data_IF_442022176690
#
_entry.id   IF_442022176690
#
_cell.length_a   1.000
_cell.length_b   1.000
_cell.length_c   1.000
_cell.angle_alpha   90.00
_cell.angle_beta   90.00
_cell.angle_gamma   90.00
#
_symmetry.space_group_name_H-M   'P 1'
#
loop_
_entity.id
_entity.type
_entity.pdbx_description
1 polymer ?
#
# COMPACT_ATOMS: atom_id res chain seq x y z
N UNK A 1 -22.76 -17.51 13.36
CA UNK A 1 -22.06 -16.88 12.45
C UNK A 1 -21.10 -15.58 12.40
N UNK A 2 -19.84 -16.34 11.41
CA UNK A 2 -18.62 -15.75 11.77
C UNK A 2 -19.04 -14.45 11.16
N UNK A 3 -18.52 -13.21 12.13
CA UNK A 3 -18.46 -11.87 12.04
C UNK A 3 -17.36 -11.57 10.60
N UNK A 4 -18.45 -11.25 9.81
CA UNK A 4 -17.24 -11.08 8.57
C UNK A 4 -16.38 -9.70 8.64
N UNK A 5 -15.10 -9.63 8.98
CA UNK A 5 -14.04 -9.04 9.77
C UNK A 5 -14.43 -8.19 8.31
N UNK A 6 -14.32 -6.67 8.37
CA UNK A 6 -14.18 -5.54 7.76
C UNK A 6 -12.82 -5.45 7.24
N UNK A 7 -12.57 -5.61 5.23
CA UNK A 7 -11.89 -5.21 4.92
C UNK A 7 -11.43 -4.01 4.17
N UNK A 8 -10.34 -3.83 4.59
CA UNK A 8 -10.65 -2.33 3.83
C UNK A 8 -9.27 -2.33 2.21
N UNK A 9 -9.47 -1.71 1.48
CA UNK A 9 -8.73 -1.62 0.33
C UNK A 9 -7.96 -0.74 0.49
N UNK A 10 -6.81 -1.01 0.02
CA UNK A 10 -5.51 0.09 0.61
C UNK A 10 -4.71 -0.18 -1.06
N UNK A 11 -4.30 1.19 -1.65
CA UNK A 11 -3.34 1.01 -2.16
C UNK A 11 -1.61 1.50 -1.90
N UNK A 12 -0.65 0.54 -2.68
CA UNK A 12 0.39 0.20 -1.95
C UNK A 12 1.42 1.50 -3.46
N UNK A 13 1.88 2.76 -2.56
CA UNK A 13 2.33 3.50 -3.51
C UNK A 13 4.36 3.52 -3.67
N UNK A 14 4.58 3.54 -4.50
CA UNK A 14 6.24 3.27 -4.37
C UNK A 14 6.91 4.78 -4.05
N UNK A 15 7.57 4.36 -2.89
CA UNK A 15 7.75 5.53 -2.61
C UNK A 15 8.80 7.01 -3.18
N UNK A 16 9.76 6.00 -3.74
CA UNK A 16 11.13 6.63 -4.98
C UNK A 16 10.30 7.32 -6.16
N UNK A 17 9.22 6.53 -6.37
CA UNK A 17 8.10 7.79 -7.43
C UNK A 17 7.78 8.47 -7.04
N UNK A 18 7.80 8.78 -6.12
CA UNK A 18 6.66 9.49 -5.20
C UNK A 18 8.11 10.67 -5.07
N UNK A 19 9.24 10.52 -4.68
CA UNK A 19 10.09 11.46 -4.15
C UNK A 19 10.95 11.66 -5.06
N UNK A 20 11.08 10.67 -6.48
CA UNK A 20 11.90 11.63 -7.24
C UNK A 20 10.98 12.20 -8.68
N UNK A 21 10.37 11.88 -8.75
CA UNK A 21 9.05 11.93 -10.21
C UNK A 21 8.20 12.88 -10.01
N UNK A 22 7.87 13.26 -8.59
CA UNK A 22 6.64 13.46 -7.63
C UNK A 22 5.19 13.15 -8.07
N UNK A 23 5.38 11.51 -8.81
CA UNK A 23 4.48 10.93 -9.18
C UNK A 23 3.80 9.83 -8.37
N UNK A 24 2.60 9.57 -8.32
CA UNK A 24 2.27 8.70 -7.38
C UNK A 24 1.85 7.39 -8.04
N UNK A 25 2.57 6.43 -8.46
CA UNK A 25 1.95 5.22 -8.98
C UNK A 25 1.24 4.63 -8.49
N UNK A 26 0.04 4.11 -8.27
CA UNK A 26 -0.66 2.94 -7.85
C UNK A 26 -0.35 1.98 -8.16
N UNK A 27 0.93 0.96 -7.79
CA UNK A 27 1.62 -0.14 -8.10
C UNK A 27 0.45 -1.20 -7.66
N UNK A 28 -0.03 -1.19 -6.81
CA UNK A 28 -0.75 -2.58 -5.86
C UNK A 28 -1.70 -1.93 -5.48
N UNK A 29 -2.75 -2.76 -5.56
CA UNK A 29 -3.84 -2.98 -4.53
C UNK A 29 -3.95 -3.77 -4.29
N UNK A 30 -4.17 -3.91 -2.59
CA UNK A 30 -4.23 -4.71 -1.73
C UNK A 30 -5.61 -4.81 -0.50
N UNK A 31 -6.02 -5.60 0.20
CA UNK A 31 -7.12 -5.46 0.88
C UNK A 31 -6.17 -5.92 2.15
N UNK A 32 -6.52 -4.94 3.50
CA UNK A 32 -6.22 -4.85 4.80
C UNK A 32 -7.39 -4.81 5.46
N UNK A 33 -6.91 -6.35 6.58
CA UNK A 33 -7.94 -6.66 7.70
C UNK A 33 -8.05 -4.90 8.42
N UNK A 34 -9.35 -4.75 9.10
CA UNK A 34 -9.89 -3.94 10.44
C UNK A 34 -9.39 -3.97 11.25
N UNK A 35 -8.30 -5.29 11.85
CA UNK A 35 -8.53 -5.22 13.65
C UNK A 35 -7.98 -3.89 13.96
N UNK A 36 -8.20 -3.95 15.04
CA UNK A 36 -7.60 -3.11 16.15
C UNK A 36 -6.17 -2.88 16.50
N UNK A 37 -5.05 -3.71 16.54
CA UNK A 37 -3.79 -3.71 16.18
C UNK A 37 -3.32 -3.37 14.94
N UNK A 38 -4.14 -3.68 13.93
CA UNK A 38 -3.96 -3.27 12.33
C UNK A 38 -4.03 -2.06 11.98
N UNK A 39 -4.99 -1.01 12.90
CA UNK A 39 -5.43 0.11 12.37
C UNK A 39 -3.85 1.23 12.46
N UNK A 40 -3.32 0.69 13.42
CA UNK A 40 -2.14 1.68 13.26
C UNK A 40 -0.97 1.31 12.64
N UNK A 41 -0.89 -0.15 12.08
CA UNK A 41 0.20 -0.69 11.21
C UNK A 41 0.53 -0.21 10.19
N UNK A 42 1.32 1.17 9.76
CA UNK A 42 1.21 1.15 8.20
C UNK A 42 1.52 0.42 7.40
N UNK A 43 1.09 -0.10 6.05
CA UNK A 43 1.86 -1.33 5.70
C UNK A 43 3.71 -0.92 4.97
N UNK A 44 3.55 -1.53 4.71
CA UNK A 44 5.49 -1.06 4.21
C UNK A 44 5.94 -2.44 3.84
N UNK A 45 5.92 -2.39 2.40
CA UNK A 45 6.50 -3.68 1.42
C UNK A 45 7.45 -3.63 0.83
N UNK A 46 8.73 -4.34 0.76
CA UNK A 46 9.56 -4.04 -0.44
C UNK A 46 9.00 -4.40 -2.04
N UNK A 47 8.89 -4.49 -2.98
CA UNK A 47 8.14 -5.14 -3.78
C UNK A 47 9.27 -4.44 -5.59
N UNK A 48 8.84 -5.28 -6.46
CA UNK A 48 9.60 -4.37 -7.59
C UNK A 48 8.24 -3.37 -8.33
N UNK A 49 9.38 -2.18 -8.63
CA UNK A 49 8.80 -1.30 -9.09
C UNK A 49 8.33 -1.16 -10.83
N UNK A 50 7.40 -1.45 -11.70
CA UNK A 50 7.49 -0.98 -13.10
C UNK A 50 8.35 0.09 -13.55
N UNK A 51 8.43 1.05 -12.73
CA UNK A 51 8.42 2.68 -13.24
C UNK A 51 10.04 2.56 -12.78
N UNK A 52 10.25 2.31 -11.93
CA UNK A 52 12.19 2.52 -11.19
C UNK A 52 12.87 1.20 -11.96
N UNK A 53 11.66 0.20 -12.90
CA UNK A 53 12.25 -1.10 -12.59
C UNK A 53 13.63 -2.19 -11.74
N UNK A 54 13.30 -1.66 -10.43
CA UNK A 54 13.89 -2.67 -9.31
C UNK A 54 13.27 -2.51 -7.99
N UNK A 55 13.58 -3.05 -7.35
CA UNK A 55 12.68 -3.49 -6.21
C UNK A 55 12.89 -2.12 -4.98
N UNK A 56 11.62 -1.86 -4.48
CA UNK A 56 11.79 -0.72 -4.11
C UNK A 56 10.28 -0.84 -2.79
N UNK A 57 10.77 0.25 -1.86
CA UNK A 57 9.37 0.53 -0.73
C UNK A 57 8.17 0.89 -0.96
N UNK A 58 6.73 -0.18 -1.17
CA UNK A 58 5.48 0.47 -1.32
C UNK A 58 5.03 0.94 -0.05
N UNK A 59 4.65 1.93 -0.11
CA UNK A 59 3.92 2.52 1.37
C UNK A 59 2.50 2.62 0.99
N UNK A 60 1.74 2.33 2.26
CA UNK A 60 0.16 2.63 1.99
C UNK A 60 -0.31 4.17 1.69
N UNK A 61 -0.66 4.73 0.70
CA UNK A 61 -1.07 5.64 0.01
C UNK A 61 -3.02 5.84 0.40
N UNK A 62 -3.47 6.66 0.86
CA UNK A 62 -4.89 6.87 0.48
C UNK A 62 -5.67 6.63 -0.31
N UNK A 63 -6.42 5.89 -0.46
CA UNK A 63 -7.70 6.15 -1.51
C UNK A 63 -8.26 6.65 -1.26
N UNK A 64 -8.22 8.40 -1.84
CA UNK A 64 -8.91 9.55 -1.83
C UNK A 64 -9.86 9.02 -2.94
#
# INVERSE_FOLDING_TARGET
MAKKKSKSDISLICQECLTKKKTSHRNYRTTKTKGIQTQNLKLNLRKYCKFCQKTQSHKEGAVK
#
